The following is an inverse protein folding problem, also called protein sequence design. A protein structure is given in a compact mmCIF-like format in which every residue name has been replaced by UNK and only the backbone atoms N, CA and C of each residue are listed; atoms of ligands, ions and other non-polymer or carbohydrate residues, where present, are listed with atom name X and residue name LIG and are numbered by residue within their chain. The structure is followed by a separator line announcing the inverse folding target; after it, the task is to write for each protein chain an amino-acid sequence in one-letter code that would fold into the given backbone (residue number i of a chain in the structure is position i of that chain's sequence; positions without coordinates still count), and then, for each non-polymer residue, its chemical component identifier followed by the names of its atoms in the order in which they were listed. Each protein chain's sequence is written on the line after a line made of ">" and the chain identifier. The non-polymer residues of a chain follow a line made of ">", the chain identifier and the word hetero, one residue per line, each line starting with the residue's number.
data_IF_620310925846
#
_entry.id   IF_620310925846
#
_cell.length_a   1.000
_cell.length_b   1.000
_cell.length_c   1.000
_cell.angle_alpha   90.00
_cell.angle_beta   90.00
_cell.angle_gamma   90.00
#
_symmetry.space_group_name_H-M   'P 1'
#
loop_
_entity.id
_entity.type
_entity.pdbx_description
1 polymer ?
#
# COMPACT_ATOMS: atom_id res chain seq x y z
N UNK A 1 -12.40 9.17 -1.18
CA UNK A 1 -11.20 9.34 -0.59
C UNK A 1 -10.94 8.36 0.53
N UNK A 2 -9.63 7.72 0.50
CA UNK A 2 -9.52 6.45 1.33
C UNK A 2 -8.51 6.83 1.84
N UNK A 3 -8.49 5.94 3.69
CA UNK A 3 -7.50 6.17 4.21
C UNK A 3 -6.98 4.72 4.69
N UNK A 4 -5.51 4.66 5.02
CA UNK A 4 -5.05 2.88 5.29
C UNK A 4 -5.09 3.23 6.48
N UNK A 5 -5.54 2.43 7.74
CA UNK A 5 -5.67 1.98 8.98
C UNK A 5 -4.53 1.08 9.20
N UNK A 6 -3.80 1.16 10.55
CA UNK A 6 -3.16 -0.25 11.00
C UNK A 6 -4.30 -1.04 11.75
N UNK A 7 -4.36 -1.78 11.41
CA UNK A 7 -5.24 -2.96 11.78
C UNK A 7 -4.17 -4.57 12.10
N UNK A 8 -4.63 -5.66 12.90
CA UNK A 8 -4.10 -6.72 13.50
C UNK A 8 -5.29 -7.75 13.53
N UNK A 9 -6.76 -7.89 13.11
CA UNK A 9 -7.33 -8.68 12.80
C UNK A 9 -8.48 -8.25 12.06
N UNK A 10 -9.45 -9.28 11.05
CA UNK A 10 -10.11 -8.64 10.81
C UNK A 10 -11.53 -8.14 11.48
N UNK A 11 -11.65 -7.97 12.33
CA UNK A 11 -12.45 -7.54 13.48
C UNK A 11 -11.95 -6.09 13.54
N UNK A 12 -10.64 -5.51 13.70
CA UNK A 12 -9.96 -4.63 13.89
C UNK A 12 -10.12 -3.28 13.11
N UNK A 13 -11.18 -2.51 13.17
CA UNK A 13 -11.48 -1.61 11.69
C UNK A 13 -11.39 0.16 12.69
N UNK A 14 -10.69 0.16 13.37
CA UNK A 14 -10.49 1.37 14.24
C UNK A 14 -9.13 1.43 14.92
N UNK A 15 -8.10 0.82 13.80
CA UNK A 15 -7.00 1.59 14.51
C UNK A 15 -6.08 2.57 14.08
N UNK A 16 -5.34 2.77 13.97
CA UNK A 16 -4.82 4.70 13.78
C UNK A 16 -4.70 4.42 12.43
N UNK A 17 -5.06 5.82 11.72
CA UNK A 17 -4.43 6.24 10.19
C UNK A 17 -3.55 6.66 9.99
N UNK A 18 -2.55 5.40 9.15
CA UNK A 18 -1.38 5.57 8.88
C UNK A 18 -1.17 6.55 7.60
N UNK A 19 -1.98 6.28 6.49
CA UNK A 19 -1.70 6.92 5.29
C UNK A 19 -3.31 7.41 4.61
N UNK A 20 -2.94 8.33 3.73
CA UNK A 20 -4.42 8.41 2.88
C UNK A 20 -3.96 8.44 1.25
N UNK A 21 -4.82 7.68 0.94
CA UNK A 21 -4.90 7.45 -0.79
C UNK A 21 -5.30 9.27 -1.24
N UNK A 22 -4.61 9.59 -1.77
CA UNK A 22 -4.62 10.89 -2.51
C UNK A 22 -4.91 10.89 -4.07
N UNK A 23 -6.17 10.29 -4.70
CA UNK A 23 -5.58 10.15 -6.39
C UNK A 23 -4.90 9.01 -6.86
N UNK A 24 -3.87 9.42 -7.19
CA UNK A 24 -2.61 8.41 -7.22
C UNK A 24 -1.52 8.42 -6.26
N UNK A 25 -1.61 9.22 -5.27
CA UNK A 25 -0.79 9.40 -4.39
C UNK A 25 -1.12 8.61 -2.93
N UNK A 26 0.19 8.81 -2.35
CA UNK A 26 -0.16 7.77 -0.69
C UNK A 26 0.46 8.60 -0.04
N UNK A 27 0.03 9.37 0.79
CA UNK A 27 0.54 11.04 1.73
C UNK A 27 0.78 10.30 2.86
N UNK A 28 1.08 10.52 4.37
CA UNK A 28 1.23 10.24 5.39
C UNK A 28 0.03 10.92 5.74
N UNK A 29 -0.67 10.24 6.81
CA UNK A 29 -1.93 10.86 8.03
C UNK A 29 -2.06 10.15 8.90
N UNK A 30 -2.74 10.95 10.09
CA UNK A 30 -2.40 10.76 11.70
C UNK A 30 -4.02 10.58 11.74
N UNK A 31 -4.68 11.10 10.93
CA UNK A 31 -6.29 11.08 11.19
C UNK A 31 -7.19 11.39 9.82
N UNK A 32 -8.68 10.81 10.22
CA UNK A 32 -9.60 11.32 9.01
C UNK A 32 -9.24 12.81 8.40
N UNK A 33 -8.96 13.55 9.48
CA UNK A 33 -8.76 15.06 8.95
C UNK A 33 -7.15 15.97 8.38
N UNK A 34 -6.83 14.97 8.46
CA UNK A 34 -5.53 14.86 8.09
C UNK A 34 -5.14 14.98 6.57
N UNK A 35 -5.43 15.87 5.55
CA UNK A 35 -5.48 15.67 4.07
C UNK A 35 -4.53 16.54 3.81
N UNK A 36 -3.48 16.84 4.34
CA UNK A 36 -1.57 17.74 3.79
C UNK A 36 -0.49 16.73 4.27
N UNK A 37 -0.31 15.53 4.76
CA UNK A 37 0.43 14.72 4.93
C UNK A 37 1.42 14.98 4.07
N UNK A 38 2.79 14.75 3.77
CA UNK A 38 3.85 14.62 3.27
C UNK A 38 3.67 13.38 2.19
N UNK A 39 3.59 13.37 0.75
CA UNK A 39 3.36 12.34 -0.25
C UNK A 39 4.71 11.59 0.03
N UNK A 40 4.53 10.01 -0.25
CA UNK A 40 5.42 9.15 0.43
C UNK A 40 5.46 8.26 -0.60
N UNK A 41 4.62 8.02 -1.57
CA UNK A 41 4.19 6.99 -2.84
C UNK A 41 3.42 7.68 -3.58
N UNK A 42 4.05 7.29 -4.91
CA UNK A 42 2.60 7.40 -6.32
C UNK A 42 2.36 5.94 -6.70
N UNK A 43 1.16 5.68 -6.88
CA UNK A 43 0.30 4.56 -7.64
C UNK A 43 0.47 4.61 -9.27
N UNK A 44 1.41 4.40 -9.78
CA UNK A 44 1.72 4.39 -11.20
C UNK A 44 1.21 3.01 -12.07
N UNK A 45 -0.11 2.51 -12.35
CA UNK A 45 -0.63 1.18 -12.84
C UNK A 45 -0.53 0.15 -11.99
N UNK A 46 0.21 0.24 -12.06
CA UNK A 46 0.59 -1.34 -11.34
C UNK A 46 1.65 -1.17 -10.01
N UNK A 47 2.51 -0.72 -10.70
CA UNK A 47 3.58 0.00 -9.44
C UNK A 47 3.28 1.01 -8.49
N UNK A 48 3.61 1.02 -7.77
CA UNK A 48 3.93 2.11 -6.74
C UNK A 48 5.32 2.26 -6.64
N UNK A 49 5.62 3.63 -6.83
CA UNK A 49 6.77 4.17 -6.67
C UNK A 49 7.20 4.86 -5.94
N UNK A 50 8.55 5.41 -4.95
CA UNK A 50 8.57 6.65 -4.42
C UNK A 50 7.86 7.83 -4.81
N UNK A 51 7.89 8.68 -3.62
CA UNK A 51 7.20 9.86 -4.35
C UNK A 51 7.51 10.78 -3.24
N UNK A 52 7.66 11.89 -3.74
CA UNK A 52 7.89 12.92 -2.46
C UNK A 52 7.18 14.22 -2.63
N UNK A 53 6.76 14.59 -3.66
CA UNK A 53 5.51 15.36 -3.99
C UNK A 53 4.85 15.39 -5.07
N UNK A 54 3.67 15.98 -5.51
CA UNK A 54 2.71 15.21 -6.53
C UNK A 54 3.42 15.93 -7.74
N UNK A 55 4.77 16.83 -7.79
CA UNK A 55 5.26 16.46 -9.17
C UNK A 55 6.38 15.52 -9.24
N UNK A 56 6.77 14.89 -8.48
CA UNK A 56 7.86 13.60 -8.41
C UNK A 56 7.09 12.19 -8.98
N UNK A 57 6.95 12.11 -10.56
CA UNK A 57 6.47 11.00 -11.24
C UNK A 57 7.74 9.79 -11.60
N UNK A 58 8.52 10.49 -11.09
CA UNK A 58 9.68 9.12 -12.10
C UNK A 58 10.59 8.65 -10.60
N UNK A 59 10.17 8.59 -9.48
CA UNK A 59 10.63 8.23 -8.48
C UNK A 59 11.02 6.44 -8.68
N UNK A 60 11.96 5.89 -7.66
CA UNK A 60 12.18 4.43 -8.00
C UNK A 60 10.95 3.55 -7.72
N UNK A 61 10.94 2.38 -8.41
CA UNK A 61 9.78 1.75 -8.13
C UNK A 61 9.96 0.76 -7.02
N UNK A 62 8.71 0.44 -6.10
CA UNK A 62 8.82 -0.12 -5.00
C UNK A 62 8.59 -1.54 -4.84
N UNK A 63 7.51 -1.75 -5.63
CA UNK A 63 6.48 -2.60 -5.43
C UNK A 63 5.58 -2.79 -6.40
N UNK A 64 5.03 -4.22 -7.04
CA UNK A 64 4.41 -4.07 -8.16
C UNK A 64 2.90 -4.66 -7.61
N UNK A 65 2.10 -4.26 -7.87
CA UNK A 65 0.53 -4.88 -7.55
C UNK A 65 0.09 -6.27 -8.19
N UNK A 66 -0.06 -7.63 -7.82
CA UNK A 66 -0.24 -8.68 -9.03
C UNK A 66 -1.08 -9.20 -8.41
N UNK A 67 -2.25 -9.00 -9.14
CA UNK A 67 -3.55 -9.31 -8.54
C UNK A 67 -4.13 -8.86 -7.27
N UNK A 68 -3.87 -9.67 -6.47
CA UNK A 68 -4.37 -10.03 -4.99
C UNK A 68 -3.17 -9.95 -4.35
N UNK A 69 -1.79 -10.13 -4.76
CA UNK A 69 -0.07 -10.06 -4.11
C UNK A 69 0.21 -8.49 -4.47
N UNK A 70 0.90 -7.88 -3.49
CA UNK A 70 2.14 -6.75 -3.34
C UNK A 70 3.24 -7.29 -3.35
N UNK A 71 4.11 -7.14 -4.65
CA UNK A 71 5.21 -8.06 -4.72
C UNK A 71 6.52 -6.32 -4.57
N UNK A 72 7.92 -7.30 -4.04
CA UNK A 72 8.87 -6.21 -4.31
C UNK A 72 9.46 -6.43 -5.74
N UNK A 73 9.65 -4.79 -5.70
CA UNK A 73 10.19 -4.65 -7.42
C UNK A 73 10.97 -3.35 -7.64
N UNK A 74 12.05 -3.49 -8.27
CA UNK A 74 13.15 -2.89 -8.21
C UNK A 74 13.02 -1.84 -9.64
N UNK A 75 12.11 -2.08 -10.64
CA UNK A 75 12.04 -1.46 -12.12
C UNK A 75 10.74 -1.76 -12.36
N UNK A 76 10.02 -1.38 -13.40
CA UNK A 76 9.51 -1.41 -14.40
C UNK A 76 9.00 -2.80 -14.82
N UNK A 77 10.55 -3.62 -15.08
CA UNK A 77 10.32 -4.60 -15.99
C UNK A 77 10.95 -6.22 -14.94
N UNK A 78 10.81 -5.51 -13.66
CA UNK A 78 10.79 -6.67 -12.35
C UNK A 78 9.29 -7.20 -11.97
N UNK A 79 9.20 -8.21 -12.70
CA UNK A 79 8.19 -9.21 -12.38
C UNK A 79 7.82 -10.39 -10.80
N UNK A 80 8.68 -10.61 -10.47
CA UNK A 80 8.94 -11.65 -10.28
C UNK A 80 9.93 -12.11 -8.97
N UNK A 81 9.55 -10.28 -8.33
CA UNK A 81 9.65 -10.02 -7.18
C UNK A 81 9.64 -10.61 -5.86
N UNK A 82 10.04 -10.92 -4.84
CA UNK A 82 9.36 -11.74 -2.84
C UNK A 82 8.00 -11.05 -3.28
N UNK A 83 6.66 -11.78 -2.91
CA UNK A 83 5.83 -11.45 -2.63
C UNK A 83 5.57 -10.73 -1.03
N UNK A 84 5.32 -9.94 -0.29
CA UNK A 84 5.26 -9.27 0.58
C UNK A 84 3.91 -9.01 1.37
N UNK A 85 3.14 -8.62 0.75
CA UNK A 85 1.54 -8.80 1.02
C UNK A 85 0.60 -9.10 -0.05
N UNK A 86 -0.47 -9.58 0.56
CA UNK A 86 -2.17 -10.27 0.30
C UNK A 86 -3.10 -9.00 0.55
N UNK A 87 -3.78 -8.74 -0.71
CA UNK A 87 -4.84 -7.80 -0.88
C UNK A 87 -6.20 -8.83 -0.63
N UNK A 88 -6.75 -8.46 0.69
CA UNK A 88 -7.92 -9.32 1.24
C UNK A 88 -8.81 -9.09 1.39
N UNK A 89 -9.23 -8.51 0.36
CA UNK A 89 -11.22 -7.55 0.40
C UNK A 89 -10.45 -5.98 1.26
N UNK A 90 -10.71 -5.61 2.06
CA UNK A 90 -10.12 -4.84 2.39
C UNK A 90 -9.26 -4.59 3.75
N UNK A 91 -8.32 -5.55 3.33
CA UNK A 91 -7.28 -5.85 4.63
C UNK A 91 -6.14 -6.47 3.79
N UNK A 92 -4.76 -5.69 3.86
CA UNK A 92 -3.91 -6.18 3.38
C UNK A 92 -2.98 -7.02 4.90
N UNK A 93 -2.94 -8.23 4.14
CA UNK A 93 -1.95 -9.52 5.06
C UNK A 93 -0.70 -9.51 4.72
N UNK A 94 0.41 -9.67 5.65
CA UNK A 94 1.41 -10.46 5.44
C UNK A 94 1.39 -11.35 4.55
N UNK A 95 2.53 -11.77 3.38
CA UNK A 95 2.52 -13.34 2.60
C UNK A 95 3.70 -13.11 2.15
N UNK A 96 4.31 -14.25 2.10
CA UNK A 96 5.33 -14.41 1.54
C UNK A 96 5.62 -15.19 0.58
N UNK A 97 4.67 -15.89 -0.10
CA UNK A 97 4.51 -16.35 -1.11
C UNK A 97 2.68 -16.38 -1.95
N UNK A 98 2.89 -16.59 -2.86
CA UNK A 98 1.27 -16.87 -3.73
C UNK A 98 0.13 -18.20 -2.98
N UNK A 99 1.24 -18.85 -2.39
CA UNK A 99 -0.07 -19.81 -1.51
C UNK A 99 -0.32 -19.41 0.14
N UNK A 100 0.42 -18.38 0.72
CA UNK A 100 0.30 -18.14 1.73
C UNK A 100 -1.04 -17.03 2.00
N UNK A 101 -2.09 -17.74 2.06
CA UNK A 101 -3.59 -16.84 2.57
C UNK A 101 -3.62 -16.20 3.80
N UNK A 102 -2.93 -16.72 4.70
CA UNK A 102 -3.44 -16.48 6.30
C UNK A 102 -2.48 -16.11 7.00
N UNK A 103 -1.75 -15.38 6.16
CA UNK A 103 -0.77 -14.08 7.02
C UNK A 103 -1.51 -13.27 7.73
N UNK A 104 -0.16 -12.34 8.95
CA UNK A 104 -1.23 -11.87 9.50
C UNK A 104 -1.66 -10.29 9.03
N UNK A 105 -2.62 -9.78 9.69
CA UNK A 105 -3.44 -8.79 8.80
C UNK A 105 -2.68 -7.41 9.41
N UNK A 106 -1.86 -6.85 8.57
CA UNK A 106 -1.34 -5.61 8.94
C UNK A 106 -2.12 -4.14 9.00
N UNK A 107 -2.99 -3.88 7.58
CA UNK A 107 -3.75 -3.03 7.36
C UNK A 107 -5.35 -3.06 6.79
N UNK A 108 -5.79 -1.78 7.28
CA UNK A 108 -7.41 -2.12 6.62
C UNK A 108 -7.49 -0.63 5.72
N UNK A 109 -8.40 -0.95 4.75
CA UNK A 109 -8.76 0.27 3.44
C UNK A 109 -9.91 0.45 4.07
N UNK A 110 -10.14 1.46 4.46
CA UNK A 110 -11.03 2.44 4.67
C UNK A 110 -11.68 3.26 3.25
#
# INVERSE_FOLDING_TARGET
>A
MSYIRQSSSTTDRYGSVCYRIDGEFIRQASSTTDRYGAVRYRIDGEFIRQASSTTDRYGSVRYRIDGEFIRQASSTTDRYGAVCYRIDGKFIRHASSTTDRYGAVCYYLE
#
